data_IF_030012740695
#
_entry.id   IF_030012740695
#
_cell.length_a   1.000
_cell.length_b   1.000
_cell.length_c   1.000
_cell.angle_alpha   90.00
_cell.angle_beta   90.00
_cell.angle_gamma   90.00
#
_symmetry.space_group_name_H-M   'P 1'
#
loop_
_entity.id
_entity.type
_entity.pdbx_description
1 polymer ?
#
# COMPACT_ATOMS: atom_id res chain seq x y z
N UNK A 1 9.27 -70.75 14.12
CA UNK A 1 10.41 -69.74 13.86
C UNK A 1 10.74 -68.73 12.95
N UNK A 2 11.24 -69.37 11.78
CA UNK A 2 11.29 -68.78 10.70
C UNK A 2 10.39 -68.06 10.06
N UNK A 3 9.05 -68.22 10.07
CA UNK A 3 7.63 -67.68 9.45
C UNK A 3 7.25 -66.66 10.34
N UNK A 4 7.32 -66.85 11.80
CA UNK A 4 6.72 -65.26 12.80
C UNK A 4 8.22 -64.12 12.52
N UNK A 5 9.35 -64.64 12.21
CA UNK A 5 9.98 -63.36 12.00
C UNK A 5 10.19 -62.52 10.55
N UNK A 6 10.00 -63.05 9.45
CA UNK A 6 9.30 -62.95 8.42
C UNK A 6 8.01 -61.91 8.49
N UNK A 7 7.00 -62.34 9.10
CA UNK A 7 6.01 -61.27 9.18
C UNK A 7 6.36 -60.26 9.70
N UNK A 8 7.01 -60.20 10.74
CA UNK A 8 7.75 -59.27 11.95
C UNK A 8 8.47 -58.31 11.50
N UNK A 9 9.29 -58.80 9.92
CA UNK A 9 10.06 -58.22 9.60
C UNK A 9 9.36 -57.38 8.52
N UNK A 10 8.45 -57.86 7.59
CA UNK A 10 7.25 -57.25 6.34
C UNK A 10 6.00 -56.32 7.70
N UNK A 11 5.98 -56.12 8.52
CA UNK A 11 5.29 -55.49 9.23
C UNK A 11 5.84 -54.77 9.59
N UNK A 12 7.27 -54.12 10.04
CA UNK A 12 8.07 -53.32 10.44
C UNK A 12 8.40 -51.87 9.13
N UNK A 13 8.64 -53.46 7.96
CA UNK A 13 8.53 -52.48 6.53
C UNK A 13 7.85 -51.21 5.97
N UNK A 14 6.68 -52.05 6.23
CA UNK A 14 5.08 -51.61 6.09
C UNK A 14 5.18 -50.01 6.85
N UNK A 15 5.31 -50.36 7.95
CA UNK A 15 4.98 -49.24 8.91
C UNK A 15 6.02 -47.94 8.66
N UNK A 16 7.09 -48.51 8.43
CA UNK A 16 8.70 -47.87 7.96
C UNK A 16 7.97 -46.87 6.71
N UNK A 17 7.43 -47.79 5.81
CA UNK A 17 7.33 -47.14 4.40
C UNK A 17 5.77 -45.87 4.24
N UNK A 18 4.80 -46.22 5.55
CA UNK A 18 4.02 -45.65 6.04
C UNK A 18 4.55 -44.28 6.37
N UNK A 19 5.09 -44.49 7.49
CA UNK A 19 5.82 -43.06 8.33
C UNK A 19 6.48 -42.41 6.82
N UNK A 20 7.50 -42.70 6.46
CA UNK A 20 7.69 -42.24 5.27
C UNK A 20 6.90 -41.26 4.38
N UNK A 21 5.72 -42.10 3.99
CA UNK A 21 4.93 -41.31 3.18
C UNK A 21 4.35 -40.08 4.08
N UNK A 22 3.70 -40.56 5.02
CA UNK A 22 3.34 -39.36 5.98
C UNK A 22 4.41 -38.03 6.17
N UNK A 23 5.40 -38.56 6.40
CA UNK A 23 6.74 -37.47 6.44
C UNK A 23 6.73 -36.40 4.92
N UNK A 24 6.88 -37.35 3.82
CA UNK A 24 6.81 -36.52 2.55
C UNK A 24 5.83 -36.39 2.32
N UNK A 25 4.40 -36.07 2.66
CA UNK A 25 2.86 -35.95 2.32
C UNK A 25 3.11 -34.28 3.61
N UNK A 26 3.39 -34.70 4.79
CA UNK A 26 3.41 -33.33 5.71
C UNK A 26 4.48 -32.15 4.94
N UNK A 27 5.63 -32.92 4.75
CA UNK A 27 6.91 -31.74 4.50
C UNK A 27 7.17 -31.23 2.65
N UNK A 28 6.39 -31.80 1.51
CA UNK A 28 6.16 -31.00 0.56
C UNK A 28 4.80 -31.14 -0.01
N UNK A 29 3.59 -31.53 0.46
CA UNK A 29 2.27 -31.62 -0.01
C UNK A 29 1.57 -30.77 0.69
N UNK A 30 1.85 -30.59 2.34
CA UNK A 30 0.78 -30.16 2.75
C UNK A 30 1.37 -28.38 2.45
N UNK A 31 2.44 -27.80 2.86
CA UNK A 31 3.15 -26.51 2.58
C UNK A 31 2.24 -26.21 0.92
N UNK A 32 2.34 -27.02 -0.12
CA UNK A 32 2.37 -27.04 -1.49
C UNK A 32 0.84 -26.39 -1.74
N UNK A 33 -0.36 -27.22 -0.57
CA UNK A 33 -1.55 -26.93 -0.71
C UNK A 33 -2.01 -25.77 -0.07
N UNK A 34 -1.50 -25.34 1.10
CA UNK A 34 -1.56 -24.27 1.66
C UNK A 34 -1.40 -22.56 1.04
N UNK A 35 -0.40 -22.97 0.26
CA UNK A 35 0.37 -22.18 -0.65
C UNK A 35 -0.50 -22.03 -1.19
N UNK A 36 -1.42 -22.76 -2.32
CA UNK A 36 -2.92 -22.63 -3.33
C UNK A 36 -3.81 -22.66 -2.87
N UNK A 37 -4.14 -22.74 -1.36
CA UNK A 37 -5.06 -22.18 -0.92
C UNK A 37 -5.03 -20.85 -0.78
N UNK A 38 -4.51 -20.25 0.11
CA UNK A 38 -3.72 -18.80 0.32
C UNK A 38 -4.23 -18.22 -0.92
N UNK A 39 -3.28 -18.46 -2.48
CA UNK A 39 -3.44 -17.86 -3.23
C UNK A 39 -4.91 -17.66 -4.01
N UNK A 40 -5.83 -19.04 -3.52
CA UNK A 40 -7.21 -19.11 -4.35
C UNK A 40 -7.97 -18.01 -3.25
N UNK A 41 -7.54 -17.86 -2.01
CA UNK A 41 -8.46 -16.79 -1.82
C UNK A 41 -7.97 -15.49 -1.57
N UNK A 42 -6.70 -14.88 -2.25
CA UNK A 42 -6.71 -13.56 -2.54
C UNK A 42 -6.76 -13.30 -3.68
N UNK A 43 -6.70 -14.03 -4.87
CA UNK A 43 -7.77 -14.04 -5.98
C UNK A 43 -9.39 -13.50 -5.32
N UNK A 44 -9.95 -14.45 -4.77
CA UNK A 44 -11.40 -13.95 -4.51
C UNK A 44 -11.55 -12.72 -3.75
N UNK A 45 -10.63 -12.32 -2.54
CA UNK A 45 -10.40 -11.35 -2.23
C UNK A 45 -10.70 -10.48 -2.69
N UNK A 46 -9.59 -10.47 -3.72
CA UNK A 46 -9.68 -9.00 -4.55
C UNK A 46 -10.65 -9.05 -5.65
N UNK A 47 -10.88 -9.98 -6.34
CA UNK A 47 -12.43 -9.99 -7.16
C UNK A 47 -13.64 -9.28 -6.22
N UNK A 48 -13.77 -9.75 -5.17
CA UNK A 48 -14.76 -8.93 -4.32
C UNK A 48 -14.42 -7.68 -3.91
N UNK A 49 -13.64 -7.40 -3.58
CA UNK A 49 -13.12 -5.79 -3.71
C UNK A 49 -12.92 -4.75 -4.60
N UNK A 50 -13.14 -5.45 -6.16
CA UNK A 50 -13.28 -5.10 -6.83
C UNK A 50 -14.34 -4.92 -7.37
N UNK A 51 -15.66 -5.46 -7.39
CA UNK A 51 -17.09 -5.69 -7.03
C UNK A 51 -17.39 -4.59 -6.00
N UNK A 52 -16.83 -4.56 -4.97
CA UNK A 52 -17.93 -3.59 -4.25
C UNK A 52 -16.86 -2.02 -4.47
N UNK A 53 -15.83 -2.13 -4.80
CA UNK A 53 -15.37 -0.58 -5.80
C UNK A 53 -16.03 -0.35 -7.06
N UNK A 54 -16.40 -1.47 -7.94
CA UNK A 54 -17.01 -1.01 -8.87
C UNK A 54 -19.03 -0.06 -8.26
N UNK A 55 -19.33 -0.72 -7.40
CA UNK A 55 -20.58 -0.10 -6.66
C UNK A 55 -20.87 0.83 -5.93
N UNK A 56 -19.41 1.53 -5.70
CA UNK A 56 -18.99 2.36 -4.85
C UNK A 56 -19.72 4.18 -5.23
N UNK A 57 -20.05 4.33 -4.70
CA UNK A 57 -19.91 6.28 -5.21
C UNK A 57 -18.66 6.94 -5.53
N UNK A 58 -18.52 7.33 -6.39
CA UNK A 58 -17.84 8.16 -6.92
C UNK A 58 -17.78 9.81 -6.81
N UNK A 59 -16.77 10.76 -6.49
CA UNK A 59 -16.81 11.66 -5.58
C UNK A 59 -15.84 12.13 -7.27
N UNK A 60 -15.95 13.49 -7.33
CA UNK A 60 -15.17 14.35 -8.59
C UNK A 60 -14.30 15.13 -7.47
N UNK A 61 -12.69 15.10 -7.96
CA UNK A 61 -11.69 15.63 -7.29
C UNK A 61 -11.88 17.05 -7.72
N UNK A 62 -11.93 18.39 -6.91
CA UNK A 62 -11.88 19.18 -7.03
C UNK A 62 -10.50 20.44 -7.06
N UNK A 63 -9.73 20.29 -6.21
CA UNK A 63 -8.94 20.72 -5.45
C UNK A 63 -7.94 19.89 -5.31
N UNK A 64 -6.55 19.86 -5.47
CA UNK A 64 -5.04 19.22 -4.45
C UNK A 64 -4.62 20.27 -4.14
N UNK A 65 -4.37 19.86 -2.29
CA UNK A 65 -3.34 21.00 -1.71
C UNK A 65 -2.19 20.81 -2.07
N UNK A 66 -1.98 19.63 -1.78
CA UNK A 66 -0.42 18.62 -1.65
C UNK A 66 -0.48 17.51 -1.82
N UNK A 67 0.89 16.74 -1.67
CA UNK A 67 0.52 15.42 -1.88
C UNK A 67 -0.51 14.12 -1.31
N UNK A 68 -0.81 14.51 -0.50
CA UNK A 68 -1.70 13.73 0.54
C UNK A 68 -2.76 14.41 0.57
N UNK A 69 -3.29 15.55 0.58
CA UNK A 69 -4.59 16.08 1.13
C UNK A 69 -5.17 16.82 -0.53
N UNK A 70 -6.46 16.17 -0.84
CA UNK A 70 -7.21 17.20 -1.81
C UNK A 70 -8.90 17.42 -1.14
N UNK A 71 -9.47 18.03 -2.39
CA UNK A 71 -11.05 18.60 -1.95
C UNK A 71 -11.46 17.87 -3.09
N UNK A 72 -12.87 17.12 -2.39
CA UNK A 72 -13.25 16.40 -3.49
C UNK A 72 -15.47 17.03 -3.17
N UNK A 73 -16.36 16.67 -4.13
CA UNK A 73 -17.32 17.05 -3.87
C UNK A 73 -18.26 16.22 -3.40
N UNK A 74 -18.38 15.81 -2.28
CA UNK A 74 -19.44 14.55 -1.43
C UNK A 74 -21.42 15.46 -1.56
N UNK A 75 -21.69 14.51 -1.76
CA UNK A 75 -22.94 15.23 -1.53
C UNK A 75 -23.56 16.90 -1.95
N UNK A 76 -23.12 17.31 -2.84
CA UNK A 76 -23.18 18.60 -3.16
C UNK A 76 -22.01 19.76 -2.11
N UNK A 77 -21.16 19.54 -1.23
CA UNK A 77 -20.33 19.81 -0.18
C UNK A 77 -18.42 19.46 -0.56
N UNK A 78 -18.28 20.82 -1.00
CA UNK A 78 -16.46 20.49 -0.95
C UNK A 78 -15.90 19.69 0.50
N UNK A 79 -15.59 18.70 0.18
CA UNK A 79 -15.12 18.09 1.55
C UNK A 79 -13.33 18.03 1.43
N UNK A 80 -12.64 18.62 2.53
CA UNK A 80 -11.51 17.54 2.64
C UNK A 80 -10.81 16.52 2.63
N UNK A 81 -10.07 15.91 1.84
CA UNK A 81 -9.51 14.33 2.37
C UNK A 81 -8.75 14.48 3.02
N UNK A 82 -8.17 13.52 3.67
CA UNK A 82 -6.66 13.41 4.37
C UNK A 82 -6.59 12.13 3.65
N UNK A 83 -5.47 11.55 2.70
CA UNK A 83 -5.06 9.93 2.69
C UNK A 83 -4.39 9.76 3.67
N UNK A 84 -5.37 8.26 4.26
CA UNK A 84 -4.59 7.38 5.59
C UNK A 84 -3.47 6.69 4.71
N UNK A 85 -2.45 6.78 5.99
CA UNK A 85 -1.44 5.66 5.68
C UNK A 85 -0.09 6.48 5.47
N UNK A 86 -0.22 7.37 4.35
CA UNK A 86 1.20 8.61 4.10
C UNK A 86 1.27 9.62 4.16
N UNK A 87 2.34 9.88 3.93
CA UNK A 87 3.21 10.95 4.47
C UNK A 87 3.69 11.67 3.60
N UNK A 88 3.80 13.39 2.73
CA UNK A 88 4.46 13.76 1.73
C UNK A 88 4.91 14.58 2.74
N UNK A 89 6.11 15.21 1.56
CA UNK A 89 6.80 15.96 1.93
C UNK A 89 6.05 17.16 1.93
N UNK A 90 6.65 18.41 2.66
CA UNK A 90 5.94 19.77 2.60
C UNK A 90 6.25 20.97 1.90
N UNK A 91 5.14 21.11 0.80
CA UNK A 91 5.83 22.48 -0.42
C UNK A 91 5.11 23.94 0.09
N UNK A 92 4.73 24.23 1.34
CA UNK A 92 4.95 25.08 1.63
C UNK A 92 5.82 25.20 3.04
N UNK A 93 6.13 26.71 3.10
CA UNK A 93 6.22 26.55 4.84
C UNK A 93 5.10 26.28 5.83
N UNK A 94 5.90 25.91 6.82
CA UNK A 94 5.02 24.83 7.59
C UNK A 94 6.10 24.48 8.95
N UNK A 95 4.85 24.29 10.16
CA UNK A 95 5.94 23.99 11.34
C UNK A 95 6.29 22.61 11.27
N UNK A 96 5.76 21.83 10.39
CA UNK A 96 5.94 20.22 9.99
C UNK A 96 7.15 20.37 8.98
N UNK A 97 6.96 21.61 8.13
CA UNK A 97 8.64 21.26 7.39
C UNK A 97 9.76 21.75 8.43
N UNK A 98 9.61 22.60 9.25
CA UNK A 98 10.54 22.93 10.13
C UNK A 98 11.33 21.39 10.80
N UNK A 99 10.63 20.58 11.09
CA UNK A 99 10.46 19.41 11.72
C UNK A 99 11.30 18.46 11.11
N UNK A 100 10.89 18.24 9.41
CA UNK A 100 11.56 17.26 8.48
C UNK A 100 12.58 17.54 8.21
N UNK A 101 13.07 19.20 8.35
CA UNK A 101 14.30 19.53 8.16
C UNK A 101 15.60 19.22 9.18
N UNK A 102 14.79 19.06 10.38
CA UNK A 102 15.70 18.41 11.89
C UNK A 102 15.54 17.39 11.81
N UNK A 103 14.47 16.36 11.25
CA UNK A 103 14.46 15.18 11.43
C UNK A 103 15.49 14.61 10.32
N UNK A 104 15.10 14.82 9.28
CA UNK A 104 16.17 14.39 8.13
C UNK A 104 17.32 15.06 7.48
N UNK A 105 17.72 16.20 8.12
CA UNK A 105 19.27 17.00 7.53
C UNK A 105 19.39 17.48 6.03
N UNK A 106 18.35 17.51 5.92
CA UNK A 106 18.02 18.45 4.65
C UNK A 106 17.71 19.97 4.68
N UNK A 107 18.11 20.79 3.78
CA UNK A 107 17.47 21.91 3.86
C UNK A 107 15.96 22.08 3.68
N UNK A 108 15.35 23.09 3.75
CA UNK A 108 13.93 23.54 3.71
C UNK A 108 13.66 23.75 2.51
N UNK A 109 14.59 24.21 1.46
CA UNK A 109 14.46 24.57 0.04
C UNK A 109 14.18 23.17 -0.73
N UNK A 110 15.25 22.38 -0.49
CA UNK A 110 15.17 20.57 -0.81
C UNK A 110 13.74 20.08 -0.43
N UNK A 111 13.50 20.28 0.68
CA UNK A 111 11.87 19.43 1.29
C UNK A 111 10.66 20.20 0.68
N UNK A 112 10.80 21.70 0.17
CA UNK A 112 9.73 22.27 -0.45
C UNK A 112 9.45 21.35 -1.96
N UNK A 113 10.73 21.15 -2.82
CA UNK A 113 10.99 20.47 -4.33
C UNK A 113 10.38 19.85 -4.07
N UNK A 114 10.80 18.34 -3.11
CA UNK A 114 9.81 17.36 -2.81
C UNK A 114 8.74 17.42 -2.42
N UNK A 115 8.26 18.07 -2.05
CA UNK A 115 6.65 18.20 -1.86
C UNK A 115 6.33 18.79 -3.17
N UNK A 116 6.93 19.78 -3.58
CA UNK A 116 6.46 20.16 -4.94
C UNK A 116 6.26 18.92 -5.97
N UNK A 117 7.40 17.93 -6.31
CA UNK A 117 7.30 17.00 -7.53
C UNK A 117 6.15 16.05 -6.49
N UNK A 118 5.85 15.75 -5.10
CA UNK A 118 5.03 15.67 -4.76
C UNK A 118 3.64 15.34 -5.02
N UNK A 119 3.25 16.46 -4.89
CA UNK A 119 1.80 17.29 -5.53
C UNK A 119 1.71 17.43 -7.01
N UNK A 120 2.69 17.26 -7.88
CA UNK A 120 2.69 17.49 -9.30
C UNK A 120 2.33 16.19 -9.71
N UNK A 121 2.72 15.27 -9.01
CA UNK A 121 2.70 12.93 -8.99
C UNK A 121 1.41 13.12 -9.06
N UNK A 122 0.84 13.55 -7.55
CA UNK A 122 -0.54 13.06 -7.07
C UNK A 122 -1.88 13.69 -7.91
N UNK A 123 -1.50 15.23 -8.72
CA UNK A 123 -1.85 15.84 -9.82
C UNK A 123 -2.58 15.28 -10.71
N UNK A 124 -1.33 14.49 -12.03
CA UNK A 124 -0.97 13.82 -12.92
C UNK A 124 -2.45 12.79 -12.43
N UNK A 125 -1.80 11.71 -11.27
CA UNK A 125 -2.51 10.53 -10.99
C UNK A 125 -3.84 10.28 -10.62
N UNK A 126 -4.60 11.75 -10.13
CA UNK A 126 -6.19 11.95 -9.73
C UNK A 126 -6.45 13.35 -10.07
N UNK A 127 -6.06 14.50 -10.54
CA UNK A 127 -6.49 15.41 -10.85
C UNK A 127 -7.55 15.16 -12.34
N UNK A 128 -8.44 16.05 -11.72
CA UNK A 128 -9.86 15.52 -12.71
C UNK A 128 -10.72 14.95 -12.77
N UNK A 129 -10.11 13.16 -11.73
CA UNK A 129 -10.43 11.85 -11.92
C UNK A 129 -12.16 12.06 -11.00
N UNK A 130 -12.66 11.27 -10.95
CA UNK A 130 -13.64 10.57 -10.03
C UNK A 130 -12.91 9.39 -9.13
N UNK A 131 -12.87 9.48 -7.90
CA UNK A 131 -12.47 9.13 -6.90
C UNK A 131 -13.59 7.87 -5.52
N UNK A 132 -13.06 7.11 -5.69
CA UNK A 132 -13.78 6.29 -4.50
C UNK A 132 -13.16 6.21 -3.27
N UNK A 133 -13.88 6.42 -2.19
CA UNK A 133 -13.68 6.70 -0.40
C UNK A 133 -13.96 5.83 0.05
N UNK A 134 -12.98 4.92 1.03
CA UNK A 134 -13.11 4.65 2.05
C UNK A 134 -12.41 4.77 2.96
N UNK A 135 -13.40 4.45 4.45
CA UNK A 135 -12.66 4.71 5.71
C UNK A 135 -12.06 3.58 5.92
N UNK A 136 -10.98 3.55 7.21
CA UNK A 136 -10.89 3.01 7.88
C UNK A 136 -11.58 1.87 8.84
N UNK A 137 -11.40 0.87 8.70
CA UNK A 137 -12.85 0.34 9.45
C UNK A 137 -12.38 0.34 10.99
N UNK A 138 -13.59 0.98 11.78
CA UNK A 138 -13.13 1.40 13.11
C UNK A 138 -12.17 2.35 13.56
N UNK A 139 -11.82 3.23 12.50
CA UNK A 139 -11.12 4.30 12.60
C UNK A 139 -11.95 5.62 12.59
N UNK A 140 -10.96 6.88 12.88
CA UNK A 140 -11.88 8.35 12.71
C UNK A 140 -12.13 8.65 12.08
N UNK A 141 -13.29 9.19 11.37
CA UNK A 141 -13.96 9.57 10.25
C UNK A 141 -13.23 11.35 10.11
N UNK A 142 -12.85 11.87 10.51
CA UNK A 142 -12.29 13.11 10.35
C UNK A 142 -10.87 13.26 11.74
N UNK A 143 -9.85 13.85 10.96
CA UNK A 143 -8.63 14.15 12.06
C UNK A 143 -9.32 15.53 12.63
N UNK A 144 -8.32 16.17 13.49
CA UNK A 144 -8.28 17.51 14.25
C UNK A 144 -8.88 18.57 13.80
N UNK A 145 -8.59 18.74 12.21
CA UNK A 145 -8.80 19.65 11.49
C UNK A 145 -10.05 19.54 10.98
N UNK A 146 -10.92 18.63 11.12
CA UNK A 146 -11.68 18.37 10.33
C UNK A 146 -12.12 18.23 8.82
N UNK A 147 -10.71 17.22 8.57
CA UNK A 147 -10.37 16.45 7.04
C UNK A 147 -10.90 15.03 6.87
N UNK A 148 -11.60 14.47 6.53
CA UNK A 148 -12.08 13.06 6.23
C UNK A 148 -10.84 12.51 5.84
N UNK A 149 -10.66 11.50 6.27
CA UNK A 149 -9.72 10.64 6.41
C UNK A 149 -9.95 9.06 5.39
N UNK A 150 -9.59 9.28 4.66
CA UNK A 150 -9.86 8.37 3.41
C UNK A 150 -8.71 7.42 2.77
N UNK A 151 -9.21 6.27 2.39
CA UNK A 151 -8.43 5.40 1.06
C UNK A 151 -9.19 5.32 0.56
N UNK A 152 -7.95 6.22 -0.73
CA UNK A 152 -8.66 6.58 -2.07
C UNK A 152 -8.49 5.62 -3.15
N UNK A 153 -9.41 5.40 -3.97
CA UNK A 153 -9.40 4.89 -5.22
C UNK A 153 -9.72 5.02 -6.55
N UNK A 154 -9.49 4.69 -7.67
CA UNK A 154 -9.52 4.80 -8.92
C UNK A 154 -10.44 4.13 -9.46
N UNK A 155 -11.03 4.46 -10.39
CA UNK A 155 -12.07 3.75 -11.48
C UNK A 155 -11.46 2.14 -11.66
N UNK A 156 -10.57 2.51 -12.17
CA UNK A 156 -9.79 1.15 -12.50
C UNK A 156 -9.13 0.10 -11.52
N UNK A 157 -9.29 0.03 -10.07
CA UNK A 157 -9.27 -0.15 -9.04
C UNK A 157 -7.81 0.11 -8.40
N UNK A 158 -6.99 1.00 -8.93
CA UNK A 158 -5.84 1.46 -8.40
C UNK A 158 -5.92 2.51 -6.87
N UNK A 159 -5.07 1.60 -6.26
CA UNK A 159 -4.97 2.05 -4.91
C UNK A 159 -4.25 3.31 -5.10
N UNK A 160 -4.73 4.59 -4.89
CA UNK A 160 -3.96 6.06 -4.74
C UNK A 160 -3.03 5.98 -4.04
N UNK A 161 -3.64 6.16 -2.27
CA UNK A 161 -2.60 5.98 -1.38
C UNK A 161 -1.78 4.89 -1.41
N UNK A 162 -1.48 3.86 -1.74
CA UNK A 162 -0.07 2.58 -2.01
C UNK A 162 0.09 3.69 -3.15
N UNK A 163 -0.13 3.55 -4.29
CA UNK A 163 0.40 3.82 -5.61
C UNK A 163 1.67 4.87 -5.36
N UNK A 164 1.32 6.18 -4.57
CA UNK A 164 1.88 7.16 -4.24
C UNK A 164 3.44 6.69 -3.51
N UNK A 165 2.73 5.61 -3.00
CA UNK A 165 4.20 5.04 -1.63
C UNK A 165 4.85 4.65 -2.55
N UNK A 166 4.63 3.44 -3.43
CA UNK A 166 5.07 2.57 -4.74
C UNK A 166 6.13 3.28 -5.53
N UNK A 167 5.78 4.09 -5.82
CA UNK A 167 6.12 5.37 -6.96
C UNK A 167 7.22 6.07 -6.01
N UNK A 168 7.41 6.23 -4.81
CA UNK A 168 8.32 6.79 -3.68
C UNK A 168 8.29 8.11 -4.02
N UNK A 169 6.51 8.72 -3.84
CA UNK A 169 6.34 10.51 -3.31
C UNK A 169 5.99 10.29 -1.90
N UNK A 170 5.91 9.52 -1.34
CA UNK A 170 5.05 9.24 0.14
C UNK A 170 5.83 8.48 0.88
N UNK A 171 6.34 8.61 2.13
CA UNK A 171 6.75 8.30 3.17
C UNK A 171 5.43 7.14 3.85
N UNK A 172 5.87 6.06 4.05
CA UNK A 172 4.45 5.40 4.85
C UNK A 172 4.38 5.92 6.33
N UNK A 173 3.04 6.54 6.78
CA UNK A 173 2.93 6.94 8.04
C UNK A 173 2.50 5.92 8.87
N UNK A 174 3.60 5.92 9.79
CA UNK A 174 3.35 4.86 11.26
C UNK A 174 2.98 5.49 12.58
N UNK A 175 2.15 6.45 13.03
CA UNK A 175 1.80 6.53 13.75
C UNK A 175 0.25 5.99 14.55
N UNK A 176 -0.33 5.78 13.25
CA UNK A 176 -1.45 4.72 13.44
C UNK A 176 -1.57 3.53 13.09
N UNK A 177 -2.49 2.49 14.31
CA UNK A 177 -2.04 1.22 13.64
C UNK A 177 -3.73 1.24 12.40
N UNK A 178 -2.99 1.45 11.48
CA UNK A 178 -4.11 0.30 10.06
C UNK A 178 -4.22 -0.70 9.56
N UNK A 179 -5.54 -1.00 8.86
CA UNK A 179 -5.47 -2.21 8.45
C UNK A 179 -4.54 -2.41 7.34
N UNK A 180 -4.26 -1.53 6.96
CA UNK A 180 -3.42 -1.60 5.22
C UNK A 180 -1.99 -0.91 5.98
N UNK A 181 -1.22 -1.16 6.88
CA UNK A 181 -0.29 -0.29 7.57
C UNK A 181 1.73 -1.23 6.93
N UNK A 182 1.05 -2.53 7.13
CA UNK A 182 2.17 -3.30 6.47
C UNK A 182 2.46 -3.18 4.83
N UNK A 183 1.27 -3.07 3.76
CA UNK A 183 1.30 -2.92 2.53
C UNK A 183 1.94 -1.26 2.26
N UNK A 184 2.00 -0.22 3.29
CA UNK A 184 2.47 0.89 3.04
C UNK A 184 4.25 0.56 3.54
N UNK A 185 4.33 -0.02 4.41
CA UNK A 185 5.68 -0.01 4.87
C UNK A 185 6.59 -0.96 4.14
N UNK A 186 6.03 -1.76 3.35
CA UNK A 186 6.74 -2.56 2.35
C UNK A 186 6.70 -2.11 1.05
N UNK A 187 5.69 -1.14 0.36
CA UNK A 187 5.96 -0.13 -0.79
C UNK A 187 6.71 0.80 -0.09
N UNK A 188 6.97 1.48 0.58
CA UNK A 188 8.19 2.27 0.86
C UNK A 188 9.80 1.59 0.90
N UNK A 189 9.74 0.25 1.41
CA UNK A 189 11.31 -0.10 1.49
C UNK A 189 11.43 -0.65 -0.03
N UNK A 190 10.27 -1.08 -0.97
CA UNK A 190 10.21 -1.26 -2.14
C UNK A 190 11.03 -0.38 -3.33
N UNK A 191 10.64 0.88 -2.71
CA UNK A 191 10.55 2.41 -3.16
C UNK A 191 11.98 2.81 -2.99
N UNK A 192 12.42 2.63 -1.95
CA UNK A 192 13.71 2.87 -1.17
C UNK A 192 14.86 2.01 -2.05
N UNK A 193 14.60 0.68 -1.89
CA UNK A 193 15.90 -0.28 -2.57
C UNK A 193 15.37 -0.03 -4.06
N UNK A 194 14.67 0.56 -4.91
CA UNK A 194 14.76 0.70 -5.93
C UNK A 194 14.92 2.48 -6.28
N UNK A 195 15.21 3.08 -5.32
CA UNK A 195 15.45 4.49 -5.85
C UNK A 195 14.74 5.31 -6.51
N UNK A 196 13.35 4.86 -6.11
CA UNK A 196 12.09 5.60 -7.02
C UNK A 196 11.46 6.90 -6.29
N UNK A 197 11.08 7.70 -7.29
CA UNK A 197 10.63 9.05 -7.14
C UNK A 197 11.20 9.62 -5.90
N UNK A 198 11.57 10.29 -4.78
CA UNK A 198 11.90 11.16 -4.00
C UNK A 198 13.05 10.49 -3.44
N UNK A 199 13.48 9.25 -3.72
CA UNK A 199 14.40 8.41 -2.75
C UNK A 199 15.64 8.22 -4.25
N UNK A 200 15.45 8.52 -5.18
CA UNK A 200 16.38 8.74 -6.45
C UNK A 200 17.41 9.76 -6.59
N UNK A 201 17.65 9.97 -7.48
CA UNK A 201 18.35 11.47 -8.09
C UNK A 201 17.61 12.73 -7.89
N UNK A 202 17.70 13.91 -6.91
CA UNK A 202 16.49 14.76 -7.55
C UNK A 202 17.21 15.31 -8.93
N UNK A 203 18.37 15.80 -9.52
CA UNK A 203 17.95 16.02 -10.60
C UNK A 203 17.73 15.14 -11.79
N UNK A 204 17.93 13.84 -11.54
CA UNK A 204 17.31 12.92 -12.75
C UNK A 204 15.48 12.87 -12.62
N UNK A 205 15.13 13.07 -11.70
CA UNK A 205 13.28 13.45 -11.16
C UNK A 205 12.99 14.68 -12.34
N UNK A 206 13.32 16.18 -11.68
CA UNK A 206 13.68 17.39 -12.79
C UNK A 206 14.02 17.21 -14.21
N UNK A 207 14.76 16.59 -14.52
CA UNK A 207 15.02 15.90 -16.05
C UNK A 207 13.61 15.71 -16.39
N UNK A 208 13.30 14.32 -15.54
CA UNK A 208 11.91 13.46 -16.42
C UNK A 208 10.68 14.36 -16.80
N UNK A 209 10.70 15.00 -15.46
CA UNK A 209 9.01 15.86 -15.47
C UNK A 209 9.56 17.02 -16.57
N UNK A 210 10.47 17.52 -16.86
CA UNK A 210 10.54 17.98 -18.02
C UNK A 210 10.01 17.94 -19.51
N UNK A 211 10.48 16.63 -19.10
CA UNK A 211 10.52 15.83 -20.92
C UNK A 211 8.77 14.97 -20.88
N UNK A 212 7.99 15.25 -19.78
CA UNK A 212 6.81 14.55 -20.12
C UNK A 212 5.64 15.59 -20.39
N UNK A 213 6.05 16.77 -20.54
CA UNK A 213 4.89 17.95 -20.69
C UNK A 213 5.21 18.21 -22.50
#
# INVERSE_FOLDING_TARGET
>A
MKSFIKLFFKTIITLAALAMLAYFGWKYAIPKLEQKESKQNEVKRNELKQDELKQSQRYPVKKIYDGDTFEAEIDGKNEKIRMLGIDTPEKHQSSKLDKDSERTGRDKETIKKLGELAYKYVVKLIGNKRVVLLAEPNGDDRDRYGRLLRYVYLEDGTFVNLKIVEDGYANAYRRFNLSKQNEFIEAERRARENKRGLWGDLKGLEFMEKQGK
#
